data_IF_803677288850
#
_entry.id   IF_803677288850
#
_cell.length_a   1.000
_cell.length_b   1.000
_cell.length_c   1.000
_cell.angle_alpha   90.00
_cell.angle_beta   90.00
_cell.angle_gamma   90.00
#
_symmetry.space_group_name_H-M   'P 1'
#
loop_
_entity.id
_entity.type
_entity.pdbx_description
1 polymer ?
#
# COMPACT_ATOMS: atom_id res chain seq x y z
N UNK A 1 -8.80 4.34 23.46
CA UNK A 1 -8.30 4.99 22.34
C UNK A 1 -9.26 4.82 21.12
N UNK A 2 -10.16 5.99 20.72
CA UNK A 2 -10.37 5.57 19.26
C UNK A 2 -10.16 4.87 18.10
N UNK A 3 -10.50 3.52 17.58
CA UNK A 3 -10.33 2.80 16.11
C UNK A 3 -10.53 3.80 15.24
N UNK A 4 -9.17 4.23 14.56
CA UNK A 4 -9.25 4.72 13.04
C UNK A 4 -9.97 3.93 11.85
N UNK A 5 -11.08 4.51 11.52
CA UNK A 5 -11.82 3.30 10.54
C UNK A 5 -11.34 4.00 9.49
N UNK A 6 -10.82 3.21 8.72
CA UNK A 6 -10.57 3.66 6.87
C UNK A 6 -11.64 3.37 6.10
N UNK A 7 -12.22 3.89 5.14
CA UNK A 7 -12.11 3.37 4.20
C UNK A 7 -11.70 2.47 3.13
N UNK A 8 -11.95 1.51 2.57
CA UNK A 8 -11.44 0.09 1.87
C UNK A 8 -12.10 0.81 0.41
N UNK A 9 -11.11 0.17 -0.56
CA UNK A 9 -10.84 0.89 -1.86
C UNK A 9 -12.22 0.40 -2.56
N UNK A 10 -13.38 -0.22 -2.46
CA UNK A 10 -14.55 -0.08 -2.74
C UNK A 10 -15.03 0.11 -2.71
N UNK A 11 -15.20 0.87 -1.00
CA UNK A 11 -16.07 2.19 -0.44
C UNK A 11 -15.44 3.16 -1.15
N UNK A 12 -14.56 3.42 -1.27
CA UNK A 12 -13.59 4.92 -2.14
C UNK A 12 -13.99 4.57 -3.69
N UNK A 13 -13.80 4.08 -3.82
CA UNK A 13 -14.59 4.49 -5.58
C UNK A 13 -15.98 4.46 -5.49
N UNK A 14 -16.81 3.85 -4.56
CA UNK A 14 -18.29 4.01 -4.84
C UNK A 14 -18.73 5.66 -4.29
N UNK A 15 -17.89 6.19 -3.30
CA UNK A 15 -17.79 7.63 -3.21
C UNK A 15 -17.78 8.38 -4.38
N UNK A 16 -16.50 8.18 -5.17
CA UNK A 16 -15.94 8.73 -6.11
C UNK A 16 -17.25 9.02 -7.22
N UNK A 17 -17.69 7.54 -7.42
CA UNK A 17 -19.01 7.28 -8.41
C UNK A 17 -20.15 8.12 -7.60
N UNK A 18 -20.54 8.23 -6.65
CA UNK A 18 -21.42 9.00 -6.14
C UNK A 18 -20.99 10.32 -5.79
N UNK A 19 -20.02 10.93 -6.16
CA UNK A 19 -19.58 12.52 -6.28
C UNK A 19 -19.82 12.58 -7.77
N UNK A 20 -19.26 11.99 -8.25
CA UNK A 20 -19.92 12.37 -9.93
C UNK A 20 -20.96 12.52 -10.41
N UNK A 21 -22.06 11.68 -9.95
CA UNK A 21 -23.43 12.00 -10.00
C UNK A 21 -23.94 13.04 -9.10
N UNK A 22 -23.29 14.21 -8.84
CA UNK A 22 -23.57 14.88 -8.31
C UNK A 22 -24.28 15.54 -6.64
N UNK A 23 -23.53 14.26 -6.43
CA UNK A 23 -23.76 14.02 -4.42
C UNK A 23 -22.97 15.00 -3.54
N UNK A 24 -22.71 16.20 -3.16
CA UNK A 24 -21.78 17.05 -2.20
C UNK A 24 -21.57 16.18 -1.31
N UNK A 25 -19.84 16.32 -0.80
CA UNK A 25 -19.09 15.75 -0.28
C UNK A 25 -20.05 15.56 1.80
N UNK A 26 -20.31 16.50 1.90
CA UNK A 26 -21.61 16.57 3.12
C UNK A 26 -22.34 15.24 2.97
N UNK A 27 -22.88 14.98 1.69
CA UNK A 27 -24.24 14.33 1.91
C UNK A 27 -23.21 13.15 2.05
N UNK A 28 -22.49 12.42 1.38
CA UNK A 28 -21.47 11.51 1.30
C UNK A 28 -21.13 11.32 2.67
N UNK A 29 -20.32 12.42 3.63
CA UNK A 29 -20.08 12.08 4.83
C UNK A 29 -21.12 11.01 5.83
N UNK A 30 -22.12 11.15 5.58
CA UNK A 30 -23.55 11.24 6.33
C UNK A 30 -23.40 9.84 5.54
N UNK A 31 -23.78 9.09 4.68
CA UNK A 31 -24.22 8.37 3.63
C UNK A 31 -23.49 6.77 4.13
N UNK A 32 -21.84 7.36 3.82
CA UNK A 32 -20.83 6.31 4.40
C UNK A 32 -20.56 6.16 5.78
N UNK A 33 -21.15 7.21 6.87
CA UNK A 33 -20.58 7.44 8.09
C UNK A 33 -19.29 7.50 8.60
N UNK A 34 -18.59 8.52 7.48
CA UNK A 34 -17.37 8.76 8.11
C UNK A 34 -16.91 10.35 7.88
N UNK A 35 -16.19 11.01 8.47
CA UNK A 35 -15.67 12.57 8.50
C UNK A 35 -15.89 13.04 7.22
N UNK A 36 -16.19 14.29 6.79
CA UNK A 36 -15.81 15.05 6.16
C UNK A 36 -14.93 15.16 5.41
N UNK A 37 -13.48 15.36 6.32
CA UNK A 37 -12.11 15.33 5.94
C UNK A 37 -11.84 14.00 4.99
N UNK A 38 -12.35 12.75 5.76
CA UNK A 38 -11.87 11.54 4.49
C UNK A 38 -12.78 11.59 3.53
N UNK A 39 -13.98 12.05 3.16
CA UNK A 39 -14.05 12.02 1.87
C UNK A 39 -13.49 13.02 1.09
N UNK A 40 -13.39 14.07 1.77
CA UNK A 40 -12.93 15.32 0.87
C UNK A 40 -11.28 14.92 0.26
N UNK A 41 -10.80 13.79 1.15
CA UNK A 41 -9.43 13.02 1.18
C UNK A 41 -9.52 12.21 -0.15
N UNK A 42 -10.30 12.02 -0.13
CA UNK A 42 -11.04 10.40 -1.74
C UNK A 42 -11.19 11.41 -2.35
N UNK A 43 -11.96 11.94 -2.23
CA UNK A 43 -12.09 12.99 -3.78
C UNK A 43 -11.08 13.17 -4.41
N UNK A 44 -9.91 14.54 -3.23
CA UNK A 44 -8.94 14.86 -3.77
C UNK A 44 -7.96 13.58 -4.42
N UNK A 45 -7.80 12.61 -4.00
CA UNK A 45 -7.12 11.30 -4.19
C UNK A 45 -7.47 10.25 -5.24
N UNK A 46 -8.10 10.90 -5.91
CA UNK A 46 -9.57 10.26 -7.15
C UNK A 46 -8.22 9.11 -8.05
N UNK A 47 -7.65 10.27 -9.00
CA UNK A 47 -6.82 9.66 -9.94
C UNK A 47 -5.55 8.84 -9.53
N UNK A 48 -5.73 8.82 -7.92
CA UNK A 48 -4.54 7.95 -7.40
C UNK A 48 -5.40 6.97 -7.57
N UNK A 49 -6.63 6.55 -6.34
CA UNK A 49 -7.76 5.69 -6.35
C UNK A 49 -7.75 4.81 -7.68
N UNK A 50 -8.57 5.51 -8.62
CA UNK A 50 -8.88 4.96 -10.21
C UNK A 50 -7.77 3.93 -9.91
N UNK A 51 -6.41 4.54 -10.17
CA UNK A 51 -4.83 3.52 -10.64
C UNK A 51 -4.81 2.42 -9.82
N UNK A 52 -4.96 2.58 -8.58
CA UNK A 52 -5.30 1.33 -7.36
C UNK A 52 -6.28 0.24 -7.76
N UNK A 53 -7.48 1.11 -8.39
CA UNK A 53 -8.30 -0.10 -8.77
C UNK A 53 -8.04 -1.49 -9.62
N UNK A 54 -7.66 0.04 -10.75
CA UNK A 54 -7.05 -0.92 -11.95
C UNK A 54 -6.60 -1.70 -11.70
N UNK A 55 -5.31 -1.59 -11.45
CA UNK A 55 -4.32 -2.10 -10.74
C UNK A 55 -4.39 -3.55 -9.79
N UNK A 56 -5.33 -2.98 -8.92
CA UNK A 56 -6.22 -4.61 -8.00
C UNK A 56 -6.94 -5.29 -8.83
N UNK A 57 -7.44 -5.36 -9.56
CA UNK A 57 -8.78 -6.03 -11.05
C UNK A 57 -7.57 -6.55 -11.84
N UNK A 58 -6.73 -6.51 -12.22
CA UNK A 58 -5.60 -6.74 -13.01
C UNK A 58 -4.91 -7.89 -12.24
N UNK A 59 -4.74 -7.93 -10.73
CA UNK A 59 -3.67 -8.51 -10.41
C UNK A 59 -4.76 -9.67 -9.01
N UNK A 60 -4.87 -11.04 -9.51
CA UNK A 60 -5.64 -11.85 -8.26
C UNK A 60 -4.73 -11.81 -6.97
N UNK A 61 -4.48 -10.96 -5.92
CA UNK A 61 -4.47 -9.77 -4.84
C UNK A 61 -5.11 -9.43 -4.35
N UNK A 62 -5.51 -10.15 -2.81
CA UNK A 62 -6.36 -9.80 -1.83
C UNK A 62 -6.62 -8.26 -1.26
N UNK A 63 -5.21 -8.01 -1.52
CA UNK A 63 -4.61 -6.33 -0.90
C UNK A 63 -3.79 -5.71 -1.36
N UNK A 64 -3.47 -4.72 -1.82
CA UNK A 64 -2.21 -3.69 -1.82
C UNK A 64 -1.75 -3.07 -1.08
N UNK A 65 -0.58 -3.65 -0.81
CA UNK A 65 0.73 -3.26 0.16
C UNK A 65 1.29 -2.01 -0.20
N UNK A 66 0.98 -1.22 -0.34
CA UNK A 66 2.28 -0.14 -1.11
C UNK A 66 2.98 0.23 0.05
N UNK A 67 4.20 -0.66 -0.47
CA UNK A 67 5.55 -0.45 0.17
C UNK A 67 6.57 0.37 0.27
N UNK A 68 6.83 0.70 1.17
CA UNK A 68 8.09 2.60 0.88
C UNK A 68 9.09 2.07 0.29
N UNK A 69 9.32 0.95 -0.17
CA UNK A 69 10.79 0.34 -0.44
C UNK A 69 10.87 -0.48 -1.37
N UNK A 70 10.13 -0.27 -2.28
CA UNK A 70 9.49 -1.43 -3.56
C UNK A 70 10.97 -1.73 -3.73
N UNK A 71 11.69 -0.80 -4.30
CA UNK A 71 12.88 -1.23 -5.44
C UNK A 71 14.03 -1.85 -4.52
N UNK A 72 14.09 -2.14 -3.10
CA UNK A 72 14.77 -2.49 -1.86
C UNK A 72 14.35 -3.89 -1.96
N UNK A 73 12.63 -3.95 -2.01
CA UNK A 73 12.26 -5.27 -1.94
C UNK A 73 12.30 -6.12 -3.02
N UNK A 74 12.37 -5.78 -4.53
CA UNK A 74 12.62 -6.38 -5.76
C UNK A 74 14.00 -6.37 -5.66
N UNK A 75 14.93 -5.81 -5.49
CA UNK A 75 16.27 -6.37 -5.48
C UNK A 75 16.99 -7.56 -4.61
N UNK A 76 16.21 -7.26 -3.37
CA UNK A 76 16.42 -8.70 -2.75
C UNK A 76 15.34 -9.49 -2.60
N UNK A 77 14.39 -9.86 -4.04
CA UNK A 77 13.64 -10.67 -4.01
C UNK A 77 14.47 -11.59 -5.34
N UNK A 78 15.42 -10.32 -6.33
CA UNK A 78 16.12 -11.14 -7.17
C UNK A 78 17.67 -11.73 -6.69
N UNK A 79 18.26 -11.46 -5.78
CA UNK A 79 19.11 -11.89 -4.81
C UNK A 79 18.20 -12.98 -3.93
N UNK A 80 17.49 -13.15 -3.74
CA UNK A 80 17.11 -14.40 -3.17
C UNK A 80 16.70 -15.76 -4.23
N UNK A 81 15.96 -15.37 -5.29
CA UNK A 81 15.56 -16.07 -6.32
C UNK A 81 17.13 -16.68 -6.91
N UNK A 82 18.13 -16.26 -6.94
CA UNK A 82 19.48 -16.38 -7.13
C UNK A 82 20.34 -17.04 -6.37
N UNK A 83 20.23 -17.14 -5.24
CA UNK A 83 20.70 -17.94 -3.90
C UNK A 83 19.71 -19.25 -4.28
N UNK A 84 18.62 -19.51 -3.73
CA UNK A 84 17.59 -20.63 -4.08
C UNK A 84 18.07 -21.26 -5.20
N UNK A 85 18.26 -20.78 -6.89
CA UNK A 85 18.45 -21.32 -7.72
C UNK A 85 19.61 -22.06 -7.53
N UNK A 86 21.07 -21.67 -6.59
CA UNK A 86 22.28 -22.60 -6.10
C UNK A 86 22.07 -23.35 -5.38
N UNK A 87 20.80 -23.63 -4.77
CA UNK A 87 20.26 -24.69 -3.99
C UNK A 87 20.61 -24.30 -2.36
N UNK A 88 20.92 -23.03 -2.11
CA UNK A 88 21.86 -22.50 -0.96
C UNK A 88 20.12 -21.83 -0.05
N UNK A 89 20.21 -22.68 1.25
CA UNK A 89 18.79 -22.45 1.70
C UNK A 89 19.66 -20.94 2.50
N UNK A 90 18.72 -20.24 2.19
CA UNK A 90 18.12 -18.66 2.89
C UNK A 90 17.03 -18.53 4.17
N UNK A 91 17.86 -18.31 5.34
CA UNK A 91 17.13 -17.73 6.39
C UNK A 91 16.20 -16.18 6.14
N UNK A 92 15.43 -15.88 7.16
CA UNK A 92 15.15 -14.81 7.34
C UNK A 92 15.83 -14.16 7.98
N UNK A 93 16.79 -13.62 8.71
CA UNK A 93 17.91 -13.32 8.97
C UNK A 93 19.10 -12.79 7.66
N UNK A 94 18.84 -13.93 6.98
CA UNK A 94 19.97 -13.58 6.11
C UNK A 94 19.28 -12.40 5.04
N UNK A 95 17.60 -12.17 4.70
CA UNK A 95 16.96 -11.94 3.95
C UNK A 95 17.39 -10.47 4.81
N UNK A 96 17.15 -10.08 5.94
CA UNK A 96 17.44 -8.63 6.73
C UNK A 96 18.57 -8.93 6.60
N UNK A 97 19.94 -9.23 6.47
CA UNK A 97 20.80 -8.86 6.65
C UNK A 97 21.26 -7.97 4.89
N UNK A 98 20.86 -8.87 4.47
CA UNK A 98 20.57 -8.49 2.54
C UNK A 98 20.41 -7.00 2.57
N UNK A 99 18.74 -6.87 3.28
CA UNK A 99 17.92 -6.11 2.71
C UNK A 99 18.82 -4.71 3.74
N UNK A 100 19.28 -4.51 4.32
CA UNK A 100 20.34 -3.70 5.02
C UNK A 100 21.41 -3.61 4.41
N UNK A 101 21.45 -3.98 3.78
CA UNK A 101 23.69 -3.98 2.97
C UNK A 101 22.84 -2.93 2.02
N UNK A 102 21.49 -3.28 1.09
CA UNK A 102 21.12 -2.78 0.15
C UNK A 102 20.48 -1.12 0.31
N UNK A 103 20.10 -0.95 1.49
CA UNK A 103 19.91 -0.26 2.16
C UNK A 103 20.98 1.19 2.27
N UNK A 104 22.04 0.67 2.61
CA UNK A 104 23.51 1.80 3.42
C UNK A 104 23.31 2.35 2.19
N UNK A 105 23.74 2.25 0.98
CA UNK A 105 24.25 3.23 0.22
C UNK A 105 23.16 4.35 0.16
N UNK A 106 22.11 4.02 0.24
CA UNK A 106 20.53 4.76 -0.19
C UNK A 106 20.54 5.70 1.40
N UNK A 107 21.12 5.51 1.98
CA UNK A 107 21.28 6.62 3.34
C UNK A 107 19.52 6.60 4.20
N UNK A 108 18.46 5.71 4.50
CA UNK A 108 17.64 5.59 4.94
C UNK A 108 18.01 5.04 6.45
N UNK A 109 18.30 5.94 7.09
CA UNK A 109 18.64 5.78 8.71
C UNK A 109 17.72 5.36 10.09
N UNK A 110 16.55 4.81 9.46
CA UNK A 110 15.46 4.48 9.66
C UNK A 110 14.70 2.78 9.39
N UNK A 111 15.59 2.33 9.08
CA UNK A 111 15.22 0.57 8.42
C UNK A 111 14.84 -0.15 10.05
N UNK A 112 13.75 0.75 10.91
CA UNK A 112 13.67 -0.36 11.88
C UNK A 112 12.98 -1.47 11.75
N UNK A 113 13.49 -2.63 11.29
CA UNK A 113 13.37 -4.12 11.30
C UNK A 113 12.27 -4.56 11.83
N UNK A 114 11.19 -3.97 11.45
CA UNK A 114 9.88 -4.47 12.24
C UNK A 114 9.32 -6.22 11.89
N UNK A 115 9.54 -6.77 12.63
CA UNK A 115 9.16 -8.31 12.41
C UNK A 115 7.84 -8.81 12.06
N UNK A 116 7.60 -8.89 11.00
CA UNK A 116 5.92 -9.26 9.84
C UNK A 116 5.75 -10.58 10.34
#
# INVERSE_FOLDING_TARGET
MSKRVFLNLEQRIEVLRQYENGKSAKKLAELFNFGRTQINKVIKEKDFILKEYEDFKFRSVKRMRHEKYVDINEVVLEWFKTVRAKKIPVSGPMIQHKAKELADPLRIANLSSSNG
#
